data_IF_229607696904
#
_entry.id   IF_229607696904
#
_cell.length_a   1.000
_cell.length_b   1.000
_cell.length_c   1.000
_cell.angle_alpha   90.00
_cell.angle_beta   90.00
_cell.angle_gamma   90.00
#
_symmetry.space_group_name_H-M   'P 1'
#
loop_
_entity.id
_entity.type
_entity.pdbx_description
1 polymer ?
#
# COMPACT_ATOMS: atom_id res chain seq x y z
N UNK A 1 27.95 2.20 -2.20
CA UNK A 1 27.59 3.00 -2.31
C UNK A 1 26.18 3.37 -2.70
N UNK A 2 25.37 4.16 -2.34
CA UNK A 2 24.14 4.28 -2.11
C UNK A 2 23.85 5.82 -2.64
N UNK A 3 23.75 6.33 -4.03
CA UNK A 3 23.66 8.15 -4.24
C UNK A 3 22.25 8.37 -3.63
N UNK A 4 22.45 8.76 -2.72
CA UNK A 4 21.00 9.82 -1.65
C UNK A 4 20.11 10.33 -3.47
N UNK A 5 18.63 9.62 -2.70
CA UNK A 5 17.73 9.99 -3.59
C UNK A 5 17.56 11.27 -3.55
N UNK A 6 17.83 12.48 -3.82
CA UNK A 6 17.85 14.00 -3.82
C UNK A 6 16.59 14.01 -4.83
N UNK A 7 15.84 15.46 -4.30
CA UNK A 7 14.48 15.11 -5.52
C UNK A 7 15.34 16.17 -6.44
N UNK A 8 15.23 15.94 -7.86
CA UNK A 8 15.93 16.95 -8.49
C UNK A 8 15.58 18.29 -7.88
N UNK A 9 16.42 19.57 -8.55
CA UNK A 9 16.54 20.97 -8.38
C UNK A 9 14.91 21.62 -8.73
N UNK A 10 14.58 22.07 -7.58
CA UNK A 10 13.07 22.59 -8.05
C UNK A 10 12.75 23.43 -9.64
N UNK A 11 14.05 23.91 -10.52
CA UNK A 11 14.23 24.09 -11.83
C UNK A 11 13.74 23.62 -12.49
N UNK A 12 14.32 22.06 -12.30
CA UNK A 12 14.41 20.86 -13.31
C UNK A 12 12.88 20.38 -13.14
N UNK A 13 12.57 20.13 -11.96
CA UNK A 13 10.83 20.10 -11.78
C UNK A 13 10.17 21.08 -12.48
N UNK A 14 10.13 22.16 -12.13
CA UNK A 14 9.13 22.97 -12.60
C UNK A 14 9.37 22.84 -14.23
N UNK A 15 10.51 22.73 -14.96
CA UNK A 15 10.76 22.81 -16.70
C UNK A 15 9.91 21.56 -16.89
N UNK A 16 9.73 20.08 -15.98
CA UNK A 16 9.62 19.02 -16.20
C UNK A 16 7.89 19.32 -16.35
N UNK A 17 7.49 20.39 -15.37
CA UNK A 17 5.97 19.62 -15.26
C UNK A 17 5.52 20.49 -16.31
N UNK A 18 6.28 21.77 -16.50
CA UNK A 18 5.55 22.69 -18.06
C UNK A 18 5.45 21.70 -18.59
N UNK A 19 6.96 21.17 -19.01
CA UNK A 19 7.09 19.43 -20.55
C UNK A 19 5.90 18.68 -20.25
N UNK A 20 5.39 18.80 -19.35
CA UNK A 20 4.16 17.60 -18.79
C UNK A 20 2.44 17.95 -19.30
N UNK A 21 2.63 19.34 -18.59
CA UNK A 21 1.54 19.78 -19.05
C UNK A 21 1.09 20.21 -20.89
N UNK A 22 2.40 20.33 -21.38
CA UNK A 22 2.30 20.49 -22.44
C UNK A 22 1.96 19.16 -23.45
N UNK A 23 2.60 18.25 -22.99
CA UNK A 23 2.29 16.87 -23.39
C UNK A 23 1.57 16.24 -23.47
N UNK A 24 0.67 15.96 -22.59
CA UNK A 24 -0.66 15.75 -22.24
C UNK A 24 -1.74 16.54 -22.72
N UNK A 25 -1.90 17.52 -23.90
CA UNK A 25 -3.10 18.25 -24.40
C UNK A 25 -3.88 18.42 -23.38
N UNK A 26 -3.52 18.55 -22.33
CA UNK A 26 -4.72 18.22 -20.93
C UNK A 26 -4.45 18.67 -20.01
N UNK A 27 -4.53 20.19 -20.50
CA UNK A 27 -5.19 21.23 -19.78
C UNK A 27 -6.63 21.31 -19.34
N UNK A 28 -6.95 21.03 -20.16
CA UNK A 28 -8.29 20.54 -20.65
C UNK A 28 -9.43 18.96 -19.41
N UNK A 29 -8.35 18.40 -18.93
CA UNK A 29 -8.52 17.26 -18.22
C UNK A 29 -8.11 17.34 -16.60
N UNK A 30 -7.58 18.21 -16.24
CA UNK A 30 -7.49 18.52 -14.90
C UNK A 30 -7.45 17.02 -13.83
N UNK A 31 -7.83 16.41 -14.16
CA UNK A 31 -8.52 14.82 -13.26
C UNK A 31 -7.57 13.97 -14.07
N UNK A 32 -7.08 13.85 -15.03
CA UNK A 32 -6.58 12.53 -15.67
C UNK A 32 -4.77 12.83 -15.35
N UNK A 33 -4.37 13.96 -14.58
CA UNK A 33 -3.10 14.26 -14.23
C UNK A 33 -3.11 13.61 -13.10
N UNK A 34 -3.80 13.22 -12.05
CA UNK A 34 -3.45 12.84 -10.53
C UNK A 34 -3.62 11.14 -10.36
N UNK A 35 -4.16 10.38 -11.43
CA UNK A 35 -4.77 9.27 -11.37
C UNK A 35 -4.09 8.16 -12.41
N UNK A 36 -3.67 8.81 -13.51
CA UNK A 36 -3.08 7.76 -14.77
C UNK A 36 -1.98 6.74 -13.95
N UNK A 37 -1.90 5.73 -13.91
CA UNK A 37 -0.93 4.59 -13.80
C UNK A 37 -0.39 4.55 -15.59
N UNK A 38 -1.19 5.14 -16.57
CA UNK A 38 -0.60 4.54 -17.86
C UNK A 38 0.14 5.52 -18.32
N UNK A 39 0.00 7.32 -17.35
CA UNK A 39 1.06 8.26 -17.31
C UNK A 39 2.78 6.97 -16.57
N UNK A 40 2.63 6.81 -15.50
CA UNK A 40 3.74 6.11 -14.91
C UNK A 40 4.37 5.08 -15.62
N UNK A 41 3.42 4.33 -15.94
CA UNK A 41 3.97 3.30 -17.69
C UNK A 41 4.49 3.83 -18.38
N UNK A 42 4.48 4.83 -19.03
CA UNK A 42 5.44 5.65 -19.51
C UNK A 42 6.81 5.93 -19.07
N UNK A 43 6.61 6.50 -17.73
CA UNK A 43 7.70 6.71 -17.30
C UNK A 43 8.48 5.86 -17.24
N UNK A 44 7.84 4.66 -16.49
CA UNK A 44 8.42 3.07 -15.88
C UNK A 44 9.53 2.91 -17.03
N UNK A 45 8.96 2.91 -18.44
CA UNK A 45 9.89 2.72 -19.33
C UNK A 45 11.32 3.69 -19.92
N UNK A 46 11.01 4.21 -19.59
CA UNK A 46 11.82 5.68 -19.59
C UNK A 46 12.66 5.43 -18.56
N UNK A 47 12.62 5.59 -17.29
CA UNK A 47 13.36 5.42 -15.72
C UNK A 47 12.75 4.35 -14.97
N UNK A 48 13.59 2.63 -15.66
CA UNK A 48 12.71 1.65 -14.44
C UNK A 48 13.31 1.65 -12.84
N UNK A 49 14.77 2.69 -12.99
CA UNK A 49 15.21 2.59 -11.97
C UNK A 49 14.28 3.37 -10.69
N UNK A 50 13.95 4.26 -11.07
CA UNK A 50 13.11 5.37 -10.32
C UNK A 50 11.92 4.90 -9.64
N UNK A 51 11.25 3.52 -10.14
CA UNK A 51 10.20 2.82 -8.78
C UNK A 51 10.95 1.62 -8.74
N UNK A 52 9.78 1.99 -7.42
CA UNK A 52 9.77 1.02 -6.31
C UNK A 52 11.48 1.84 -5.10
N UNK A 53 11.47 3.16 -5.22
CA UNK A 53 12.37 3.94 -4.65
C UNK A 53 12.16 3.68 -3.03
N UNK A 54 10.83 3.83 -2.60
CA UNK A 54 10.87 4.29 -1.20
C UNK A 54 11.78 3.42 -0.49
N UNK A 55 12.32 3.79 0.70
CA UNK A 55 13.36 2.81 1.54
C UNK A 55 13.02 4.01 2.71
N UNK A 56 13.31 2.70 3.87
CA UNK A 56 13.53 3.31 5.13
C UNK A 56 14.72 3.96 5.46
N UNK A 57 15.07 5.51 6.23
CA UNK A 57 16.10 5.35 6.77
C UNK A 57 16.51 4.25 7.50
N UNK A 58 17.95 4.42 8.04
CA UNK A 58 18.86 3.27 8.75
C UNK A 58 17.96 3.48 10.40
N UNK A 59 17.85 4.58 10.65
CA UNK A 59 17.65 5.00 12.12
C UNK A 59 16.22 4.66 12.61
N UNK A 60 15.29 4.89 11.58
CA UNK A 60 13.64 4.07 11.48
C UNK A 60 14.06 2.70 11.62
N UNK A 61 14.72 1.82 10.64
CA UNK A 61 14.87 0.31 10.72
C UNK A 61 15.46 -0.14 12.11
N UNK A 62 16.38 0.83 12.71
CA UNK A 62 16.82 0.41 14.07
C UNK A 62 15.80 0.32 15.37
N UNK A 63 14.79 1.68 15.44
CA UNK A 63 13.99 1.93 16.24
C UNK A 63 12.83 0.82 16.13
N UNK A 64 12.35 0.70 14.99
CA UNK A 64 11.34 -0.26 14.77
C UNK A 64 12.03 -1.85 14.61
N UNK A 65 13.04 -1.95 14.56
CA UNK A 65 13.59 -3.63 14.75
C UNK A 65 13.55 -3.89 16.48
N UNK A 66 13.91 -2.67 16.96
CA UNK A 66 14.27 -3.36 18.72
C UNK A 66 12.96 -3.25 19.13
N UNK A 67 11.52 -2.51 18.66
CA UNK A 67 10.16 -2.65 19.19
C UNK A 67 9.58 -3.84 19.06
N UNK A 68 9.99 -4.31 17.70
CA UNK A 68 9.11 -5.26 17.25
C UNK A 68 9.22 -6.57 16.49
N UNK A 69 10.91 -6.42 16.62
CA UNK A 69 11.82 -7.43 15.78
C UNK A 69 11.82 -7.27 14.69
N UNK A 70 11.58 -8.69 14.18
CA UNK A 70 11.80 -9.30 12.80
C UNK A 70 10.87 -10.65 12.15
N UNK A 71 10.04 -11.02 13.47
CA UNK A 71 8.99 -11.91 13.37
C UNK A 71 7.58 -11.61 13.32
N UNK A 72 6.97 -10.44 12.19
CA UNK A 72 5.99 -10.31 12.43
C UNK A 72 5.47 -10.32 10.44
N UNK A 73 3.87 -9.99 10.49
CA UNK A 73 3.22 -9.53 9.40
C UNK A 73 2.27 -8.07 10.07
N UNK A 74 2.39 -6.96 9.01
CA UNK A 74 1.68 -5.44 9.39
C UNK A 74 0.44 -6.39 8.45
N UNK A 75 -0.72 -5.26 8.93
CA UNK A 75 -2.21 -5.44 8.95
C UNK A 75 -2.28 -3.87 9.14
N UNK A 76 -2.15 -3.10 8.08
CA UNK A 76 -2.60 -2.16 7.43
C UNK A 76 -4.02 -2.16 6.82
N UNK A 77 -4.85 -1.41 7.88
CA UNK A 77 -6.36 -1.19 7.66
C UNK A 77 -6.67 0.52 7.32
N UNK A 78 -7.88 -0.16 6.67
CA UNK A 78 -8.45 1.26 6.32
C UNK A 78 -9.99 1.74 7.10
N UNK A 79 -9.62 2.80 7.80
CA UNK A 79 -11.74 2.96 8.38
C UNK A 79 -11.57 4.71 8.05
N UNK A 80 -12.07 5.24 7.17
CA UNK A 80 -12.51 6.46 6.61
C UNK A 80 -13.49 6.97 6.34
N UNK A 81 -14.33 8.22 6.76
CA UNK A 81 -15.74 8.42 6.68
C UNK A 81 -15.81 8.84 4.56
N UNK A 82 -14.98 8.93 4.11
CA UNK A 82 -15.18 9.34 2.71
C UNK A 82 -15.08 7.37 2.19
N UNK A 83 -16.17 7.26 1.76
CA UNK A 83 -16.38 6.55 0.60
C UNK A 83 -16.23 4.78 1.50
N UNK A 84 -17.33 4.73 3.09
CA UNK A 84 -16.89 3.59 3.65
C UNK A 84 -17.06 2.08 3.27
N UNK A 85 -17.97 2.27 2.22
CA UNK A 85 -17.37 0.65 1.29
C UNK A 85 -16.03 -0.08 1.06
N UNK A 86 -15.25 1.01 1.22
CA UNK A 86 -13.58 0.45 0.63
C UNK A 86 -13.04 0.32 2.21
N UNK A 87 -13.70 0.74 3.59
CA UNK A 87 -13.75 0.68 4.39
C UNK A 87 -12.91 -1.50 5.39
N UNK A 88 -11.80 -1.69 5.46
CA UNK A 88 -11.59 -2.72 6.02
C UNK A 88 -12.84 -3.54 6.76
N UNK A 89 -13.14 -5.19 6.73
CA UNK A 89 -14.11 -5.82 7.13
C UNK A 89 -13.40 -6.30 8.46
N UNK A 90 -13.36 -5.44 9.59
CA UNK A 90 -12.71 -5.89 10.59
C UNK A 90 -12.63 -7.42 11.85
N UNK A 91 -13.79 -7.66 11.28
CA UNK A 91 -14.36 -9.32 12.07
C UNK A 91 -13.67 -9.92 11.17
N UNK A 92 -13.00 -9.78 9.55
CA UNK A 92 -12.70 -10.62 8.69
C UNK A 92 -10.71 -10.59 9.01
N UNK A 93 -10.41 -9.13 9.84
CA UNK A 93 -9.08 -8.62 9.96
C UNK A 93 -8.99 -9.25 11.36
N UNK A 94 -9.64 -9.62 12.30
CA UNK A 94 -9.78 -9.99 13.55
C UNK A 94 -9.09 -11.53 13.29
N UNK A 95 -9.97 -12.43 12.60
CA UNK A 95 -9.45 -14.00 12.46
C UNK A 95 -8.22 -14.03 11.85
N UNK A 96 -7.95 -13.04 10.90
CA UNK A 96 -6.39 -13.16 10.35
C UNK A 96 -5.04 -12.75 11.45
N UNK A 97 -5.39 -11.71 12.36
CA UNK A 97 -4.49 -11.63 12.73
C UNK A 97 -4.72 -12.74 13.88
N UNK A 98 -5.66 -13.73 14.66
CA UNK A 98 -5.35 -14.96 15.73
C UNK A 98 -4.71 -15.65 14.24
N UNK A 99 -5.22 -15.82 13.26
CA UNK A 99 -4.55 -16.93 12.40
C UNK A 99 -2.94 -16.85 12.14
N UNK A 100 -2.58 -15.57 11.97
CA UNK A 100 -1.11 -15.17 11.69
C UNK A 100 -0.53 -15.60 12.97
N UNK A 101 -0.88 -15.27 13.99
CA UNK A 101 -0.63 -15.72 15.63
C UNK A 101 -0.56 -17.19 16.00
N UNK A 102 -1.20 -18.21 15.28
CA UNK A 102 -1.22 -19.02 15.74
C UNK A 102 -0.11 -19.87 14.49
N UNK A 103 0.63 -18.82 13.65
CA UNK A 103 1.50 -19.62 12.79
C UNK A 103 3.13 -19.18 13.46
N UNK A 104 2.73 -18.82 14.65
CA UNK A 104 4.30 -18.05 15.40
C UNK A 104 5.10 -16.68 14.75
N UNK A 105 4.15 -16.05 13.90
CA UNK A 105 4.28 -14.93 14.04
C UNK A 105 3.27 -13.82 14.37
N UNK A 106 4.01 -12.62 14.81
CA UNK A 106 3.11 -11.02 15.38
C UNK A 106 2.06 -10.24 13.99
N UNK A 107 1.12 -10.62 14.31
CA UNK A 107 0.12 -9.22 13.78
C UNK A 107 0.76 -8.22 14.28
N UNK A 108 0.60 -7.72 13.36
CA UNK A 108 1.02 -5.89 13.87
C UNK A 108 0.18 -5.04 13.25
N UNK A 109 -0.99 -4.31 13.60
CA UNK A 109 -2.05 -3.14 13.35
C UNK A 109 -1.67 -1.84 12.77
N UNK A 110 -1.71 -1.35 11.32
CA UNK A 110 -1.49 -0.38 11.33
C UNK A 110 -3.02 0.37 11.19
N UNK A 111 -3.71 1.47 12.20
CA UNK A 111 -4.91 1.85 11.68
C UNK A 111 -4.81 2.97 10.58
N UNK A 112 -6.01 3.51 10.10
CA UNK A 112 -6.11 4.40 9.36
C UNK A 112 -6.03 5.21 9.79
N UNK A 113 -5.07 6.95 10.03
CA UNK A 113 -5.44 8.52 10.52
C UNK A 113 -6.47 8.93 11.11
N UNK A 114 -8.02 8.61 10.31
CA UNK A 114 -9.24 8.88 11.00
C UNK A 114 -9.11 8.12 12.03
N UNK A 115 -8.96 7.34 12.43
CA UNK A 115 -9.43 6.02 13.71
C UNK A 115 -8.20 6.59 14.54
N UNK A 116 -7.22 7.40 14.56
CA UNK A 116 -6.43 7.61 15.92
C UNK A 116 -7.07 8.73 16.83
N UNK A 117 -8.11 9.45 16.12
CA UNK A 117 -8.65 10.10 16.51
C UNK A 117 -9.96 9.61 17.47
N UNK A 118 -10.43 8.64 16.91
CA UNK A 118 -11.73 7.70 17.10
C UNK A 118 -11.46 6.29 18.27
N UNK A 119 -9.87 5.93 18.03
CA UNK A 119 -9.13 5.08 18.67
C UNK A 119 -10.14 3.51 19.15
N UNK A 120 -11.56 3.58 19.37
CA UNK A 120 -12.54 2.56 19.37
C UNK A 120 -12.41 1.61 18.77
N UNK A 121 -12.14 1.37 17.93
CA UNK A 121 -12.38 0.29 16.63
C UNK A 121 -10.99 -0.73 16.70
N UNK A 122 -10.13 -0.53 17.37
CA UNK A 122 -9.07 -1.28 17.36
C UNK A 122 -8.57 -1.62 18.99
N UNK A 123 -9.47 -0.91 20.30
CA UNK A 123 -9.29 -1.05 21.78
C UNK A 123 -9.43 -2.52 21.78
N UNK A 124 -10.42 -3.37 20.98
CA UNK A 124 -10.63 -4.51 21.13
C UNK A 124 -9.72 -5.37 20.73
N UNK A 125 -8.64 -5.32 19.16
CA UNK A 125 -7.71 -6.30 18.82
C UNK A 125 -6.68 -6.57 20.09
N UNK A 126 -6.99 -8.00 20.27
CA UNK A 126 -5.83 -7.97 21.06
C UNK A 126 -4.44 -8.28 20.74
N UNK A 127 -3.88 -7.09 19.96
CA UNK A 127 -2.80 -7.18 18.77
C UNK A 127 -1.64 -5.93 19.07
N UNK A 128 -0.46 -6.15 18.55
CA UNK A 128 -0.04 -4.97 18.82
C UNK A 128 -0.64 -3.59 17.95
N UNK A 129 -0.48 -2.61 18.04
CA UNK A 129 -1.28 -1.48 17.18
C UNK A 129 -0.12 -0.58 16.91
N UNK A 130 0.72 -0.12 16.08
CA UNK A 130 1.67 0.23 15.59
C UNK A 130 1.44 1.71 15.33
N UNK A 131 0.67 2.61 16.23
CA UNK A 131 0.77 4.40 16.64
C UNK A 131 1.54 5.14 15.93
N UNK A 132 2.37 5.06 15.99
CA UNK A 132 3.85 6.12 15.77
C UNK A 132 4.02 5.54 13.89
N UNK A 133 3.74 4.91 13.67
CA UNK A 133 3.80 4.16 12.18
C UNK A 133 2.09 5.45 11.27
N UNK A 134 1.74 5.56 11.92
CA UNK A 134 0.46 6.28 11.75
C UNK A 134 1.15 7.71 10.65
N UNK A 135 1.96 8.57 11.88
CA UNK A 135 1.83 9.50 11.46
C UNK A 135 3.19 9.88 10.77
N UNK A 136 3.89 8.73 11.03
CA UNK A 136 5.63 9.15 10.48
C UNK A 136 5.92 8.24 9.45
N UNK A 137 5.92 8.48 8.13
CA UNK A 137 6.14 7.78 6.96
C UNK A 137 7.32 7.16 6.96
N UNK A 138 8.38 7.48 7.73
CA UNK A 138 9.29 6.78 8.15
C UNK A 138 9.51 5.49 8.44
N UNK A 139 8.86 6.09 10.11
CA UNK A 139 8.59 4.46 10.89
C UNK A 139 7.52 3.64 9.83
N UNK A 140 7.01 3.88 9.16
CA UNK A 140 5.67 3.50 8.65
C UNK A 140 6.82 2.66 7.54
N UNK A 141 7.53 2.97 6.95
CA UNK A 141 8.09 2.09 5.46
C UNK A 141 9.02 1.44 6.42
N UNK A 142 9.83 1.69 7.69
CA UNK A 142 10.84 0.78 8.44
C UNK A 142 10.17 -0.35 8.66
N UNK A 143 8.70 -0.51 9.22
CA UNK A 143 7.88 -0.93 9.99
C UNK A 143 7.69 -2.11 8.28
N UNK A 144 7.45 -1.42 7.29
CA UNK A 144 7.15 -2.41 6.02
C UNK A 144 8.34 -2.91 5.60
N UNK A 145 9.69 -2.98 5.31
CA UNK A 145 10.72 -3.76 5.46
C UNK A 145 11.23 -4.31 6.72
N UNK A 146 10.59 -4.37 7.41
CA UNK A 146 11.16 -5.35 8.24
C UNK A 146 10.52 -6.80 8.42
N UNK A 147 9.31 -6.55 8.04
CA UNK A 147 8.19 -7.34 7.87
C UNK A 147 8.41 -8.21 7.08
N UNK A 148 8.05 -9.29 7.22
CA UNK A 148 8.02 -10.74 6.57
C UNK A 148 6.36 -11.02 5.10
N UNK A 149 5.90 -10.59 5.42
CA UNK A 149 4.93 -9.57 4.41
C UNK A 149 3.94 -8.47 4.76
N UNK A 150 3.60 -8.14 3.95
CA UNK A 150 3.01 -6.70 4.19
C UNK A 150 0.99 -6.77 3.82
N UNK A 151 0.07 -7.14 4.63
CA UNK A 151 -1.25 -6.93 4.40
C UNK A 151 -1.41 -5.46 4.14
N UNK A 152 -2.29 -5.21 3.42
CA UNK A 152 -2.99 -3.93 3.33
C UNK A 152 -4.75 -3.92 2.22
N UNK A 153 -5.51 -3.08 3.53
CA UNK A 153 -6.82 -2.74 2.11
C UNK A 153 -6.10 -1.98 1.71
N UNK A 154 -6.90 -1.39 0.78
CA UNK A 154 -6.53 -0.27 -0.73
C UNK A 154 -7.21 1.17 -0.81
N UNK A 155 -5.84 2.03 -0.03
CA UNK A 155 -5.78 3.24 0.91
C UNK A 155 -5.00 4.51 0.63
N UNK A 156 -5.09 5.40 1.39
CA UNK A 156 -3.92 6.57 1.14
C UNK A 156 -2.41 5.86 1.41
N UNK A 157 -2.42 4.86 1.88
CA UNK A 157 -1.14 4.21 2.17
C UNK A 157 -0.73 3.23 1.21
N UNK A 158 -1.55 2.46 0.46
CA UNK A 158 -1.05 1.73 -0.66
C UNK A 158 0.32 2.43 -1.42
N UNK A 159 -0.20 3.48 -2.26
CA UNK A 159 1.64 3.88 -2.68
C UNK A 159 2.82 3.49 -2.44
N UNK A 160 3.18 3.93 -0.64
CA UNK A 160 3.94 3.67 -0.21
C UNK A 160 4.65 2.50 -0.52
N UNK A 161 3.68 1.11 -0.50
CA UNK A 161 4.10 -0.23 -0.69
C UNK A 161 4.19 -0.35 -1.83
N UNK A 162 3.28 0.11 -3.19
CA UNK A 162 3.56 0.15 -4.43
C UNK A 162 4.87 0.41 -5.16
N UNK A 163 5.58 1.39 -3.67
CA UNK A 163 6.52 2.28 -4.90
C UNK A 163 7.37 1.52 -4.11
N UNK A 164 7.44 0.47 -3.76
CA UNK A 164 8.86 0.11 -2.55
C UNK A 164 9.14 -1.50 -2.95
N UNK A 165 10.09 -2.25 -2.21
CA UNK A 165 10.69 -3.13 -2.82
C UNK A 165 9.93 -4.30 -1.78
N UNK A 166 9.38 -3.89 -0.87
CA UNK A 166 8.71 -5.18 0.09
C UNK A 166 7.69 -6.15 -0.37
N UNK A 167 7.55 -6.89 0.53
CA UNK A 167 6.22 -8.24 0.12
C UNK A 167 5.44 -7.37 0.66
N UNK A 168 4.12 -7.70 -0.14
CA UNK A 168 2.85 -7.03 0.13
C UNK A 168 1.66 -7.88 -0.29
N UNK A 169 0.71 -8.18 0.13
CA UNK A 169 -0.55 -8.48 -0.19
C UNK A 169 -1.80 -7.46 -0.46
N UNK A 170 -2.30 -6.22 -1.43
CA UNK A 170 -3.57 -5.22 -1.14
C UNK A 170 -5.00 -5.80 -1.73
N UNK A 171 -5.51 -5.48 -0.76
CA UNK A 171 -7.00 -6.40 -0.58
C UNK A 171 -7.68 -5.43 -1.74
N UNK A 172 -9.17 -5.55 -1.47
CA UNK A 172 -10.35 -4.71 -2.17
C UNK A 172 -9.65 -3.31 -3.55
N UNK A 173 -8.97 -3.93 -4.24
CA UNK A 173 -8.09 -3.14 -4.89
C UNK A 173 -9.80 -2.83 -6.32
N UNK A 174 -10.59 -3.61 -6.12
CA UNK A 174 -11.84 -3.55 -6.87
C UNK A 174 -12.99 -3.24 -5.87
N UNK A 175 -14.06 -2.67 -5.64
CA UNK A 175 -14.87 -1.97 -4.98
C UNK A 175 -16.48 -1.62 -5.63
N UNK A 176 -17.27 -2.89 -5.09
CA UNK A 176 -18.61 -2.40 -5.88
C UNK A 176 -19.38 -1.18 -5.45
N UNK A 177 -20.19 -0.36 -6.57
CA UNK A 177 -20.64 0.68 -5.88
C UNK A 177 -19.49 1.95 -5.60
N UNK A 178 -18.35 1.76 -5.98
CA UNK A 178 -17.60 2.81 -6.16
C UNK A 178 -16.81 3.13 -7.47
N UNK A 179 -17.23 3.81 -8.05
CA UNK A 179 -16.42 4.44 -9.42
C UNK A 179 -15.58 4.27 -9.78
N UNK A 180 -14.59 4.93 -8.58
CA UNK A 180 -13.14 5.15 -8.64
C UNK A 180 -12.52 3.80 -8.51
N UNK A 181 -12.97 2.87 -8.12
CA UNK A 181 -12.47 1.29 -7.41
C UNK A 181 -13.30 0.59 -8.76
N UNK A 182 -13.70 0.54 -9.55
CA UNK A 182 -14.47 -0.08 -10.54
C UNK A 182 -13.54 -1.18 -11.88
N UNK A 183 -13.99 -2.06 -12.32
CA UNK A 183 -12.88 -2.69 -13.20
C UNK A 183 -12.79 -1.70 -14.88
N UNK A 184 -13.74 -1.00 -14.70
CA UNK A 184 -13.87 -0.22 -16.34
C UNK A 184 -13.03 0.98 -15.90
N UNK A 185 -12.48 1.37 -14.52
CA UNK A 185 -11.98 2.81 -13.62
C UNK A 185 -10.18 2.72 -13.97
N UNK A 186 -9.98 1.24 -13.36
CA UNK A 186 -8.69 0.97 -13.28
C UNK A 186 -8.33 0.60 -14.97
N UNK A 187 -9.15 0.12 -16.00
CA UNK A 187 -8.80 0.06 -17.18
C UNK A 187 -8.51 1.24 -17.71
N UNK A 188 -9.05 2.29 -17.51
CA UNK A 188 -9.12 3.67 -18.64
C UNK A 188 -8.29 4.62 -17.86
N UNK A 189 -7.87 4.71 -16.62
CA UNK A 189 -7.26 5.27 -15.99
C UNK A 189 -6.07 5.14 -15.40
N UNK A 190 -5.71 3.82 -15.22
CA UNK A 190 -4.55 2.78 -15.02
C UNK A 190 -4.12 2.12 -15.42
N UNK A 191 -4.78 1.81 -16.55
CA UNK A 191 -4.10 1.10 -17.88
C UNK A 191 -4.09 -0.44 -17.54
N UNK A 192 -4.62 -0.88 -16.29
CA UNK A 192 -5.10 -2.26 -16.13
C UNK A 192 -5.96 -2.93 -15.92
N UNK A 193 -6.28 -4.43 -16.52
CA UNK A 193 -7.39 -5.58 -17.00
C UNK A 193 -7.37 -5.50 -15.24
N UNK A 194 -8.34 -6.37 -15.27
CA UNK A 194 -8.87 -7.00 -13.82
C UNK A 194 -8.37 -8.28 -13.87
N UNK A 195 -7.55 -8.50 -12.61
CA UNK A 195 -6.67 -9.50 -11.86
C UNK A 195 -5.06 -8.84 -12.47
N UNK A 196 -5.05 -8.18 -13.77
CA UNK A 196 -3.49 -7.35 -13.72
C UNK A 196 -2.52 -7.21 -12.71
N UNK A 197 -1.63 -7.39 -12.70
CA UNK A 197 0.10 -6.81 -12.09
C UNK A 197 -0.04 -5.37 -12.54
N UNK A 198 0.17 -4.60 -11.47
CA UNK A 198 1.08 -2.87 -11.77
C UNK A 198 2.69 -3.80 -12.35
N UNK A 199 2.42 -3.37 -13.70
CA UNK A 199 4.29 -3.89 -14.76
C UNK A 199 5.23 -4.04 -14.02
N UNK A 200 5.50 -3.27 -12.86
CA UNK A 200 6.85 -3.09 -12.00
C UNK A 200 6.52 -3.67 -10.44
N UNK A 201 5.33 -4.35 -10.33
CA UNK A 201 5.49 -5.09 -9.09
C UNK A 201 6.45 -6.30 -9.31
N UNK A 202 6.81 -7.18 -7.93
CA UNK A 202 7.49 -8.13 -7.72
C UNK A 202 6.59 -9.11 -8.02
N UNK A 203 7.76 -10.87 -7.81
CA UNK A 203 6.76 -12.05 -7.70
C UNK A 203 6.14 -12.05 -6.13
N UNK A 204 6.67 -11.08 -5.06
CA UNK A 204 6.45 -11.48 -3.84
C UNK A 204 5.21 -10.01 -3.50
N UNK A 205 4.05 -9.48 -4.69
CA UNK A 205 3.48 -8.50 -4.36
C UNK A 205 2.68 -8.94 -5.40
N UNK A 206 1.48 -8.56 -4.60
CA UNK A 206 0.02 -9.12 -5.24
C UNK A 206 -0.89 -8.08 -4.86
N UNK A 207 -2.07 -7.70 -5.96
CA UNK A 207 -3.14 -7.04 -5.92
C UNK A 207 -4.17 -7.57 -6.08
N UNK A 208 -5.37 -7.81 -4.65
CA UNK A 208 -6.23 -8.88 -4.62
C UNK A 208 -7.45 -8.19 -4.84
N UNK A 209 -7.87 -8.70 -6.29
CA UNK A 209 -9.04 -7.81 -7.26
C UNK A 209 -10.65 -8.41 -6.50
N UNK A 210 -10.25 -8.32 -4.79
CA UNK A 210 -11.59 -8.86 -4.60
C UNK A 210 -11.75 -8.11 -3.01
N UNK A 211 -12.96 -8.36 -2.52
CA UNK A 211 -13.49 -7.85 -1.28
C UNK A 211 -12.26 -8.57 -0.04
N UNK A 212 -12.33 -7.97 1.41
CA UNK A 212 -11.65 -7.83 1.97
C UNK A 212 -12.45 -9.38 3.38
N UNK A 213 -13.31 -10.10 2.09
CA UNK A 213 -14.24 -10.73 3.33
C UNK A 213 -12.86 -12.10 3.46
N UNK A 214 -13.66 -12.90 4.75
CA UNK A 214 -12.92 -13.55 5.81
C UNK A 214 -12.35 -14.72 4.84
N UNK A 215 -13.18 -15.35 3.52
CA UNK A 215 -12.84 -16.70 3.03
C UNK A 215 -11.46 -16.08 2.04
N UNK A 216 -11.80 -14.78 1.50
CA UNK A 216 -10.43 -14.46 0.23
C UNK A 216 -9.62 -14.60 0.62
N UNK A 217 -9.42 -13.41 2.00
CA UNK A 217 -8.17 -13.10 2.79
C UNK A 217 -7.55 -14.82 3.76
N UNK A 218 -8.37 -15.48 4.00
CA UNK A 218 -7.42 -16.58 4.58
C UNK A 218 -7.27 -17.79 3.42
N UNK A 219 -7.78 -17.72 2.58
CA UNK A 219 -7.50 -18.42 1.40
C UNK A 219 -6.37 -18.00 0.88
N UNK A 220 -6.07 -16.60 0.63
CA UNK A 220 -4.47 -15.90 0.62
C UNK A 220 -4.05 -16.28 1.18
N UNK A 221 -3.84 -15.99 2.85
CA UNK A 221 -2.54 -16.54 3.46
C UNK A 221 -2.53 -17.91 3.71
N UNK A 222 -3.22 -19.25 3.16
CA UNK A 222 -2.78 -20.07 3.30
C UNK A 222 -2.02 -20.66 2.15
N UNK A 223 -2.25 -20.08 1.29
CA UNK A 223 -1.39 -20.14 0.07
C UNK A 223 0.10 -19.47 0.00
N UNK A 224 -0.19 -18.49 0.94
CA UNK A 224 1.18 -17.73 1.11
C UNK A 224 2.28 -18.11 2.07
N UNK A 225 1.56 -19.28 3.17
CA UNK A 225 2.16 -20.16 4.38
C UNK A 225 2.88 -21.33 3.51
N UNK A 226 1.77 -21.78 2.45
CA UNK A 226 2.14 -23.28 1.72
C UNK A 226 2.99 -23.49 0.96
N UNK A 227 3.58 -22.14 0.54
CA UNK A 227 4.55 -21.21 -0.57
C UNK A 227 5.76 -21.50 -0.10
N UNK A 228 5.96 -21.53 1.19
CA UNK A 228 7.28 -20.88 2.11
C UNK A 228 7.90 -22.57 2.99
#
# INVERSE_FOLDING_TARGET
MSLPCYPPPLTEVKSNALNYLNYSGALKDKYRFFHSLGFLKRKFFEYPEAFQCFVAPTDSLKIIQEKYGKSYITISLRANRFQPLRNSNLQSWHAVCDYIASKGLQPIILPDFEDYFNAQSFKEMKHPVAHEAMLDLNLRMALYENAKHNLAVSGGASPLLLCSKVPYSIFKWVVSGISSCSPEHHRNFNGLNFGEKVWFMRVSQSLIWADDSIDIVMMHLKNMFDNV
#
